data_IF_137446615136
#
_entry.id   IF_137446615136
#
_cell.length_a   1.000
_cell.length_b   1.000
_cell.length_c   1.000
_cell.angle_alpha   90.00
_cell.angle_beta   90.00
_cell.angle_gamma   90.00
#
_symmetry.space_group_name_H-M   'P 1'
#
loop_
_entity.id
_entity.type
_entity.pdbx_description
1 polymer ?
#
# COMPACT_ATOMS: atom_id res chain seq x y z
N UNK A 1 19.29 20.88 -7.17
CA UNK A 1 19.10 19.63 -5.86
C UNK A 1 18.24 18.72 -7.19
N UNK A 2 18.79 17.22 -6.32
CA UNK A 2 17.79 16.45 -7.11
C UNK A 2 16.52 16.22 -6.73
N UNK A 3 16.04 16.53 -8.10
CA UNK A 3 14.05 15.94 -7.62
C UNK A 3 14.01 14.96 -7.72
N UNK A 4 13.67 13.66 -6.15
CA UNK A 4 13.11 12.79 -5.87
C UNK A 4 12.39 12.14 -6.59
N UNK A 5 11.53 12.57 -7.58
CA UNK A 5 10.73 12.13 -8.41
C UNK A 5 11.65 11.35 -9.49
N UNK A 6 12.62 12.49 -9.96
CA UNK A 6 13.82 11.73 -10.96
C UNK A 6 13.96 10.52 -10.57
N UNK A 7 14.58 10.14 -9.22
CA UNK A 7 15.34 8.96 -8.41
C UNK A 7 14.49 7.72 -8.33
N UNK A 8 13.35 7.93 -8.46
CA UNK A 8 12.39 7.22 -7.64
C UNK A 8 12.14 5.61 -8.45
N UNK A 9 11.99 5.58 -9.49
CA UNK A 9 12.40 4.45 -10.39
C UNK A 9 14.18 3.32 -9.75
N UNK A 10 14.86 4.42 -9.66
CA UNK A 10 16.37 3.81 -9.28
C UNK A 10 16.09 3.09 -8.21
N UNK A 11 15.81 4.05 -7.05
CA UNK A 11 16.02 3.69 -5.53
C UNK A 11 14.10 2.61 -6.07
N UNK A 12 13.68 2.12 -6.70
CA UNK A 12 12.47 1.17 -6.29
C UNK A 12 13.35 -0.24 -7.29
N UNK A 13 13.79 -0.24 -7.98
CA UNK A 13 15.24 -1.07 -8.53
C UNK A 13 15.68 -1.50 -7.50
N UNK A 14 16.83 -0.91 -6.93
CA UNK A 14 17.14 -0.93 -5.46
C UNK A 14 16.75 -1.60 -4.61
N UNK A 15 14.99 -1.45 -4.15
CA UNK A 15 14.89 -1.85 -3.22
C UNK A 15 15.05 -1.02 -1.66
N UNK A 16 15.52 -0.13 -2.05
CA UNK A 16 15.98 1.15 -0.92
C UNK A 16 14.57 1.79 -0.30
N UNK A 17 13.68 0.92 0.07
CA UNK A 17 12.36 1.95 0.98
C UNK A 17 12.24 2.72 1.91
N UNK A 18 13.68 2.42 2.28
CA UNK A 18 13.86 3.25 3.71
C UNK A 18 13.88 4.84 3.37
N UNK A 19 14.87 5.02 1.90
CA UNK A 19 14.87 6.10 1.39
C UNK A 19 13.60 6.79 0.61
N UNK A 20 12.88 6.09 0.17
CA UNK A 20 11.28 5.74 -0.62
C UNK A 20 10.43 6.78 0.41
N UNK A 21 10.64 6.12 1.85
CA UNK A 21 9.69 6.71 2.82
C UNK A 21 10.06 8.05 3.30
N UNK A 22 11.70 8.57 3.66
CA UNK A 22 11.79 9.47 3.71
C UNK A 22 12.06 10.55 2.96
N UNK A 23 11.82 10.41 1.51
CA UNK A 23 11.16 11.60 0.88
C UNK A 23 10.09 11.09 0.33
N UNK A 24 9.20 10.46 1.34
CA UNK A 24 7.66 10.52 0.33
C UNK A 24 6.76 11.94 0.49
N UNK A 25 6.98 12.47 1.46
CA UNK A 25 6.67 13.91 1.32
C UNK A 25 6.43 14.76 -0.20
N UNK A 26 7.98 14.34 -0.27
CA UNK A 26 8.02 15.33 -1.87
C UNK A 26 8.14 14.64 -2.70
N UNK A 27 7.57 13.35 -2.79
CA UNK A 27 7.26 12.67 -3.75
C UNK A 27 5.70 13.13 -4.31
N UNK A 28 5.17 13.25 -6.20
CA UNK A 28 4.46 13.40 -7.02
C UNK A 28 3.55 12.15 -6.31
N UNK A 29 2.40 12.59 -6.80
CA UNK A 29 1.40 11.60 -7.29
C UNK A 29 1.65 10.42 -8.33
N UNK A 30 1.90 10.53 -9.41
CA UNK A 30 2.45 9.29 -10.25
C UNK A 30 3.84 8.59 -9.78
N UNK A 31 4.75 9.39 -9.53
CA UNK A 31 5.67 8.63 -8.26
C UNK A 31 5.48 7.98 -7.24
N UNK A 32 4.14 8.28 -6.88
CA UNK A 32 3.29 7.62 -5.45
C UNK A 32 2.67 6.31 -5.69
N UNK A 33 2.36 6.45 -7.16
CA UNK A 33 1.57 5.48 -7.76
C UNK A 33 2.54 4.32 -8.16
N UNK A 34 3.83 4.66 -8.76
CA UNK A 34 5.05 3.91 -9.25
C UNK A 34 5.90 2.99 -7.99
N UNK A 35 5.74 3.65 -6.49
CA UNK A 35 5.79 3.19 -5.47
C UNK A 35 5.10 2.18 -5.11
N UNK A 36 3.69 2.52 -5.20
CA UNK A 36 2.35 1.51 -4.53
C UNK A 36 2.24 0.20 -4.73
N UNK A 37 2.49 0.13 -6.78
CA UNK A 37 2.75 -0.85 -7.66
C UNK A 37 4.05 -1.71 -7.48
N UNK A 38 5.25 -1.24 -7.12
CA UNK A 38 6.17 -1.74 -6.99
C UNK A 38 6.33 -2.56 -5.36
N UNK A 39 5.70 -2.15 -4.29
CA UNK A 39 5.46 -2.59 -2.90
C UNK A 39 4.64 -3.63 -3.24
N UNK A 40 3.42 -3.73 -4.48
CA UNK A 40 2.55 -4.78 -4.45
C UNK A 40 3.37 -5.99 -4.99
N UNK A 41 4.31 -6.24 -5.38
CA UNK A 41 5.03 -7.19 -6.33
C UNK A 41 6.15 -7.59 -4.94
N UNK A 42 6.88 -6.55 -4.65
CA UNK A 42 8.28 -6.92 -3.83
C UNK A 42 7.78 -7.37 -2.52
N UNK A 43 6.98 -6.94 -2.00
CA UNK A 43 6.34 -7.52 -0.54
C UNK A 43 7.39 -7.16 0.81
N UNK A 44 7.31 -7.01 1.72
CA UNK A 44 7.80 -7.04 2.92
C UNK A 44 7.85 -5.81 3.91
N UNK A 45 8.21 -6.09 5.23
CA UNK A 45 8.15 -4.87 5.91
C UNK A 45 7.89 -3.34 5.29
N UNK A 46 9.11 -2.88 4.54
CA UNK A 46 9.70 -1.32 4.15
C UNK A 46 8.48 -1.28 3.31
N UNK A 47 7.53 -2.16 2.55
CA UNK A 47 6.55 -2.20 1.51
C UNK A 47 5.07 -1.99 2.06
N UNK A 48 5.38 -2.40 3.25
CA UNK A 48 4.23 -3.07 4.12
C UNK A 48 4.21 -1.08 4.56
N UNK A 49 5.05 -0.61 5.07
CA UNK A 49 5.08 1.02 5.66
C UNK A 49 5.03 1.71 4.97
N UNK A 50 5.74 2.02 3.80
CA UNK A 50 4.95 3.01 2.25
C UNK A 50 3.86 3.03 2.08
N UNK A 51 3.03 1.79 2.00
CA UNK A 51 1.71 1.65 1.56
C UNK A 51 1.15 1.97 2.82
N UNK A 52 1.04 2.28 4.09
CA UNK A 52 0.30 2.41 5.29
C UNK A 52 0.30 3.63 5.01
N UNK A 53 1.26 4.63 4.93
CA UNK A 53 1.91 6.39 4.84
C UNK A 53 0.95 6.79 4.20
N UNK A 54 0.96 5.69 2.65
CA UNK A 54 0.31 6.48 1.49
C UNK A 54 -1.46 6.36 1.79
N UNK A 55 -1.71 5.32 2.59
CA UNK A 55 -2.82 5.01 2.55
C UNK A 55 -3.37 5.85 3.42
N UNK A 56 -2.99 6.83 4.42
CA UNK A 56 -3.26 7.57 5.51
C UNK A 56 -2.59 9.46 4.50
N UNK A 57 -2.47 9.14 3.96
CA UNK A 57 -2.40 10.58 3.16
C UNK A 57 -4.03 10.75 2.71
N UNK A 58 -4.08 12.03 2.93
CA UNK A 58 -5.79 12.78 2.95
C UNK A 58 -5.71 13.57 1.33
N UNK A 59 -4.42 13.98 1.04
CA UNK A 59 -4.23 14.10 -0.69
C UNK A 59 -4.24 13.50 -1.26
N UNK A 60 -3.89 11.93 -1.04
CA UNK A 60 -3.62 10.79 -2.13
C UNK A 60 -5.50 10.71 -3.08
N UNK A 61 -4.71 10.76 -4.46
CA UNK A 61 -6.08 10.63 -5.32
C UNK A 61 -6.81 9.54 -5.68
N UNK A 62 -8.11 9.11 -5.68
CA UNK A 62 -9.00 8.11 -5.40
C UNK A 62 -8.11 6.71 -6.09
N UNK A 63 -7.59 6.92 -7.48
CA UNK A 63 -6.67 6.14 -8.12
C UNK A 63 -5.10 5.51 -7.00
N UNK A 64 -4.68 6.17 -7.03
CA UNK A 64 -3.72 5.97 -6.23
C UNK A 64 -3.63 5.15 -4.72
N UNK A 65 -5.05 5.76 -3.92
CA UNK A 65 -5.78 5.01 -2.63
C UNK A 65 -5.69 3.28 -3.16
N UNK A 66 -6.84 3.63 -4.60
CA UNK A 66 -7.00 1.66 -5.08
C UNK A 66 -6.00 1.06 -5.07
N UNK A 67 -4.95 1.78 -5.79
CA UNK A 67 -3.83 0.53 -6.17
C UNK A 67 -3.04 0.68 -4.57
N UNK A 68 -3.26 1.76 -3.85
CA UNK A 68 -2.49 0.89 -2.52
C UNK A 68 -2.97 -0.26 -1.87
N UNK A 69 -4.63 -0.17 -1.65
CA UNK A 69 -5.39 -0.98 -1.23
C UNK A 69 -5.01 -2.43 -1.64
N UNK A 70 -5.20 -2.45 -3.40
CA UNK A 70 -4.91 -3.68 -3.90
C UNK A 70 -3.51 -4.27 -3.41
N UNK A 71 -2.69 -2.79 -3.64
CA UNK A 71 -1.32 -3.74 -3.20
C UNK A 71 -0.83 -4.49 -1.80
N UNK A 72 -1.39 -3.90 -0.52
CA UNK A 72 -1.66 -4.29 0.78
C UNK A 72 -2.49 -5.92 0.54
N UNK A 73 -3.22 -5.97 0.09
CA UNK A 73 -4.33 -7.11 -0.55
C UNK A 73 -3.26 -8.07 -1.03
N UNK A 74 -2.47 -7.91 -1.37
CA UNK A 74 -1.59 -8.72 -2.15
C UNK A 74 -0.22 -9.51 -1.19
N UNK A 75 0.06 -8.59 -0.28
CA UNK A 75 1.13 -8.54 0.16
C UNK A 75 1.30 -8.49 1.64
N UNK A 76 -0.15 -8.07 2.53
CA UNK A 76 -0.57 -7.65 3.54
C UNK A 76 -0.62 -8.91 4.72
N UNK A 77 -0.42 -8.66 5.61
CA UNK A 77 -0.32 -9.88 7.26
C UNK A 77 -2.03 -9.37 7.83
N UNK A 78 -1.84 -9.87 9.11
CA UNK A 78 -3.43 -9.52 9.97
C UNK A 78 -3.29 -7.74 10.42
N UNK A 79 -1.98 -7.68 10.38
CA UNK A 79 -1.63 -6.02 10.67
C UNK A 79 -2.63 -5.15 9.62
N UNK A 80 -2.35 -5.14 8.56
CA UNK A 80 -2.88 -4.99 7.60
C UNK A 80 -4.40 -4.78 7.40
N UNK A 81 -5.03 -5.95 8.34
CA UNK A 81 -6.69 -6.16 8.02
C UNK A 81 -7.13 -4.87 9.14
N UNK A 82 -6.63 -4.82 10.10
CA UNK A 82 -6.69 -3.80 10.98
C UNK A 82 -6.73 -2.02 10.27
N UNK A 83 -5.29 -1.49 9.30
CA UNK A 83 -5.37 -1.01 8.87
C UNK A 83 -6.24 -0.54 8.00
N UNK A 84 -6.81 -1.72 6.77
CA UNK A 84 -7.80 -1.31 5.81
C UNK A 84 -8.99 -0.93 6.47
N UNK A 85 -9.70 -1.84 7.57
CA UNK A 85 -10.44 -1.61 8.52
C UNK A 85 -11.06 0.02 8.97
N UNK A 86 -10.34 0.39 9.73
CA UNK A 86 -9.90 1.76 9.83
C UNK A 86 -10.21 2.70 8.65
N UNK A 87 -9.61 2.77 7.94
CA UNK A 87 -9.69 3.55 6.32
C UNK A 87 -11.03 3.30 5.85
N UNK A 88 -11.78 2.02 5.70
CA UNK A 88 -12.95 2.09 4.98
C UNK A 88 -14.08 2.84 6.18
N UNK A 89 -13.98 2.44 7.81
CA UNK A 89 -14.83 2.93 8.64
C UNK A 89 -14.51 4.80 8.25
N UNK A 90 -13.69 5.11 7.85
CA UNK A 90 -12.99 6.74 8.00
C UNK A 90 -13.33 7.20 6.46
N UNK A 91 -13.71 6.59 5.06
CA UNK A 91 -13.49 7.20 4.13
C UNK A 91 -15.40 7.71 3.78
N UNK A 92 -14.92 8.58 3.04
CA UNK A 92 -16.79 8.67 2.67
C UNK A 92 -17.74 7.55 2.33
N UNK A 93 -18.49 7.19 2.79
CA UNK A 93 -19.37 5.68 2.39
C UNK A 93 -19.84 5.79 0.81
N UNK A 94 -20.00 6.37 0.53
CA UNK A 94 -20.37 6.87 -1.07
C UNK A 94 -19.40 6.71 -2.13
N UNK A 95 -18.52 5.90 -1.52
CA UNK A 95 -17.24 5.83 -2.46
C UNK A 95 -16.98 4.07 -2.06
N UNK A 96 -17.95 3.73 -3.01
CA UNK A 96 -18.22 2.58 -3.12
C UNK A 96 -17.06 1.46 -3.89
N UNK A 97 -16.45 2.15 -4.95
CA UNK A 97 -15.24 1.31 -5.21
C UNK A 97 -14.15 1.53 -4.16
N UNK A 98 -14.15 2.22 -3.60
CA UNK A 98 -13.02 1.98 -2.56
C UNK A 98 -13.60 1.16 -1.02
N UNK A 99 -14.70 1.15 -0.97
CA UNK A 99 -15.12 0.01 0.32
C UNK A 99 -14.67 -1.42 -0.22
N UNK A 100 -15.48 -1.39 -1.59
CA UNK A 100 -15.29 -2.78 -2.38
C UNK A 100 -13.71 -3.48 -2.48
N UNK A 101 -13.18 -2.45 -2.91
CA UNK A 101 -11.78 -2.83 -3.05
C UNK A 101 -10.94 -3.37 -1.23
N UNK A 102 -11.10 -2.44 -0.57
CA UNK A 102 -10.61 -3.01 1.23
C UNK A 102 -11.34 -4.40 1.51
N UNK A 103 -12.76 -4.40 0.82
CA UNK A 103 -13.67 -5.58 1.18
C UNK A 103 -12.49 -6.98 0.49
N UNK A 104 -12.03 -6.48 -0.49
CA UNK A 104 -11.37 -7.91 -1.60
C UNK A 104 -10.17 -7.72 -1.08
N UNK A 105 -9.51 -6.97 -0.76
CA UNK A 105 -8.13 -6.78 -0.01
C UNK A 105 -8.09 -7.58 1.33
N UNK A 106 -9.03 -7.06 2.36
CA UNK A 106 -9.36 -7.72 3.34
C UNK A 106 -9.63 -9.46 3.32
N UNK A 107 -10.16 -10.16 2.32
CA UNK A 107 -10.66 -11.13 2.29
C UNK A 107 -8.98 -12.26 1.71
N UNK A 108 -8.84 -11.43 0.48
CA UNK A 108 -7.04 -12.28 0.16
C UNK A 108 -6.38 -11.94 1.22
N UNK A 109 -6.25 -11.76 2.11
CA UNK A 109 -5.01 -11.83 3.13
C UNK A 109 -5.41 -12.60 4.48
N UNK A 110 -6.74 -12.30 4.19
CA UNK A 110 -7.55 -13.40 5.32
C UNK A 110 -7.45 -14.99 4.69
N UNK A 111 -7.32 -15.53 3.80
CA UNK A 111 -7.26 -16.55 3.18
C UNK A 111 -5.77 -17.00 3.07
N UNK A 112 -4.95 -16.08 2.66
CA UNK A 112 -3.65 -16.31 2.61
C UNK A 112 -2.82 -16.38 3.97
N UNK A 113 -3.26 -15.76 5.39
CA UNK A 113 -2.78 -16.14 6.76
C UNK A 113 -3.59 -17.68 6.73
N UNK A 114 -4.80 -17.79 6.29
CA UNK A 114 -5.40 -19.32 7.12
C UNK A 114 -4.26 -20.14 6.16
N UNK A 115 -4.30 -20.13 5.07
CA UNK A 115 -3.11 -20.73 4.20
C UNK A 115 -1.76 -21.20 5.12
N UNK A 116 -1.25 -20.13 5.62
CA UNK A 116 0.22 -20.02 6.38
C UNK A 116 -0.15 -20.72 7.53
N UNK A 117 -0.89 -20.87 8.03
CA UNK A 117 -1.53 -21.07 9.30
C UNK A 117 -1.46 -23.00 9.54
N UNK A 118 -2.60 -23.32 8.80
CA UNK A 118 -2.64 -24.77 8.28
C UNK A 118 -1.30 -25.52 7.86
N UNK A 119 -0.17 -24.49 6.90
CA UNK A 119 0.83 -24.82 6.67
C UNK A 119 2.05 -25.16 7.50
N UNK A 120 2.10 -24.61 8.44
CA UNK A 120 2.48 -24.52 10.54
C UNK A 120 2.10 -25.48 11.14
N UNK A 121 1.02 -26.02 10.52
CA UNK A 121 0.51 -27.13 11.64
C UNK A 121 1.12 -29.04 11.61
#
# INVERSE_FOLDING_TARGET
MGNINKKVDKLIAKRQWDKLLHNLGETNGDSKMKIAKACGVSGGSGCIGLLSVILNDREASDDLLLETIDSLGKIGNDRCITLLRYFRENVDQSKTPMISAVDSSVRKIKVRVAEMERMTQ
#
